data_IF_469610748714
#
_entry.id   IF_469610748714
#
_cell.length_a   1.000
_cell.length_b   1.000
_cell.length_c   1.000
_cell.angle_alpha   90.00
_cell.angle_beta   90.00
_cell.angle_gamma   90.00
#
_symmetry.space_group_name_H-M   'P 1'
#
loop_
_entity.id
_entity.type
_entity.pdbx_description
1 polymer ?
#
# COMPACT_ATOMS: atom_id res chain seq x y z
N UNK A 1 14.91 -15.11 16.97
CA UNK A 1 15.37 -14.61 18.09
C UNK A 1 14.01 -13.35 18.87
N UNK A 2 13.83 -12.97 20.29
CA UNK A 2 12.96 -12.23 20.93
C UNK A 2 13.16 -10.87 20.30
N UNK A 3 11.73 -10.42 19.71
CA UNK A 3 11.93 -8.85 19.46
C UNK A 3 12.08 -8.05 20.57
N UNK A 4 12.23 -7.10 20.56
CA UNK A 4 12.87 -5.94 21.74
C UNK A 4 11.06 -4.63 21.93
N UNK A 5 9.84 -5.80 22.08
CA UNK A 5 8.78 -4.87 21.61
C UNK A 5 8.85 -3.23 22.44
N UNK A 6 9.66 -3.25 23.54
CA UNK A 6 9.52 -1.67 24.56
C UNK A 6 10.38 -1.07 23.24
N UNK A 7 11.01 -0.94 22.64
CA UNK A 7 11.66 -0.22 21.27
C UNK A 7 10.73 0.46 20.42
N UNK A 8 9.34 0.25 20.87
CA UNK A 8 8.57 0.68 19.74
C UNK A 8 8.20 1.94 20.24
N UNK A 9 8.20 3.39 19.29
CA UNK A 9 8.38 4.26 20.09
C UNK A 9 7.02 4.94 20.16
N UNK A 10 5.94 4.56 19.23
CA UNK A 10 4.65 4.94 19.35
C UNK A 10 3.84 4.27 20.80
N UNK A 11 4.09 3.00 21.06
CA UNK A 11 3.86 2.14 22.03
C UNK A 11 3.96 1.98 23.37
N UNK A 12 5.64 2.75 23.43
CA UNK A 12 6.27 2.87 24.63
C UNK A 12 7.17 4.63 24.63
N UNK A 13 6.60 5.32 25.73
CA UNK A 13 6.54 6.55 25.57
C UNK A 13 7.97 6.69 26.09
N UNK A 14 8.65 5.70 26.78
CA UNK A 14 10.04 5.62 27.06
C UNK A 14 11.21 5.71 26.12
N UNK A 15 10.50 5.20 24.72
CA UNK A 15 11.36 5.01 23.95
C UNK A 15 10.80 5.77 22.43
N UNK A 16 10.13 7.25 22.49
CA UNK A 16 10.02 7.47 21.60
C UNK A 16 10.70 8.76 21.70
N UNK A 17 11.94 9.48 22.63
CA UNK A 17 12.97 9.95 22.11
C UNK A 17 14.48 9.29 21.66
N UNK A 18 14.53 8.15 21.85
CA UNK A 18 15.70 7.30 21.47
C UNK A 18 15.50 6.57 20.43
N UNK A 19 14.39 5.66 20.00
CA UNK A 19 14.38 4.52 18.51
C UNK A 19 13.58 5.34 17.55
N UNK A 20 13.84 5.49 16.66
CA UNK A 20 13.22 6.11 15.64
C UNK A 20 12.70 4.94 14.70
N UNK A 21 11.23 5.50 13.80
CA UNK A 21 10.38 4.73 12.83
C UNK A 21 10.93 5.29 11.62
N UNK A 22 10.68 4.57 10.86
CA UNK A 22 10.50 4.48 9.12
C UNK A 22 9.01 3.98 8.48
N UNK A 23 8.19 5.11 7.92
CA UNK A 23 7.15 4.51 7.66
C UNK A 23 7.36 4.43 5.81
N UNK A 24 7.12 3.01 5.09
CA UNK A 24 6.95 2.92 3.71
C UNK A 24 6.15 3.13 2.68
N UNK A 25 6.36 3.95 1.92
CA UNK A 25 4.78 4.42 1.22
C UNK A 25 4.08 3.70 0.12
N UNK A 26 3.98 2.24 0.45
CA UNK A 26 3.92 1.54 -0.81
C UNK A 26 2.37 1.14 -0.90
N UNK A 27 1.27 1.70 -0.19
CA UNK A 27 -0.25 1.71 0.10
C UNK A 27 -0.59 2.62 -0.65
N UNK A 28 -1.04 2.78 -1.98
CA UNK A 28 -1.87 4.09 -2.55
C UNK A 28 -2.79 4.09 -2.48
N UNK A 29 -4.08 2.93 -2.75
CA UNK A 29 -4.88 3.04 -2.94
C UNK A 29 -6.06 2.89 -1.33
N UNK A 30 -7.25 2.63 -1.91
CA UNK A 30 -7.63 3.18 -0.70
C UNK A 30 -9.42 2.82 -0.70
N UNK A 31 -9.82 1.82 0.19
CA UNK A 31 -11.32 1.05 0.50
C UNK A 31 -12.52 1.58 0.61
N UNK A 32 -12.63 2.71 1.45
CA UNK A 32 -13.54 3.54 2.06
C UNK A 32 -13.04 4.66 2.02
N UNK A 33 -14.43 5.69 1.93
CA UNK A 33 -14.30 7.31 2.12
C UNK A 33 -14.65 7.63 2.87
N UNK A 34 -13.69 8.35 4.08
CA UNK A 34 -13.75 9.12 4.83
C UNK A 34 -14.51 10.90 4.59
N UNK A 35 -15.82 11.09 5.40
CA UNK A 35 -15.69 12.40 4.88
C UNK A 35 -14.66 13.77 5.23
N UNK A 36 -14.38 13.32 5.91
CA UNK A 36 -12.55 14.16 6.70
C UNK A 36 -11.47 13.59 5.79
N UNK A 37 -11.18 13.33 4.81
CA UNK A 37 -10.63 12.56 4.02
C UNK A 37 -10.53 13.50 2.47
N UNK A 38 -9.26 14.01 1.81
CA UNK A 38 -9.25 14.31 0.63
C UNK A 38 -8.41 13.51 0.46
N UNK A 39 -8.56 12.60 -1.03
CA UNK A 39 -7.54 11.85 -1.38
C UNK A 39 -5.91 12.06 -2.41
N UNK A 40 -5.88 13.62 -2.42
CA UNK A 40 -4.74 14.09 -2.83
C UNK A 40 -3.97 14.38 -1.69
N UNK A 41 -4.08 13.74 -0.43
CA UNK A 41 -2.97 13.64 0.33
C UNK A 41 -3.07 12.12 1.04
N UNK A 42 -2.10 11.84 2.05
CA UNK A 42 -2.10 10.52 2.58
C UNK A 42 -2.75 10.73 3.76
N UNK A 43 -3.61 9.29 3.67
CA UNK A 43 -4.34 8.75 5.39
C UNK A 43 -4.58 9.66 6.32
N UNK A 44 -5.53 10.53 5.87
CA UNK A 44 -5.89 11.16 7.41
C UNK A 44 -6.08 10.32 9.16
N UNK A 45 -6.18 9.23 9.11
CA UNK A 45 -6.19 8.22 10.02
C UNK A 45 -5.40 7.97 10.65
N UNK A 46 -3.48 8.28 10.09
CA UNK A 46 -2.63 8.19 11.08
C UNK A 46 -2.04 9.16 10.35
N UNK A 47 -2.31 10.06 9.30
CA UNK A 47 -1.42 11.11 8.89
C UNK A 47 -1.17 12.63 9.31
N UNK A 48 -0.49 13.51 9.52
CA UNK A 48 -0.92 14.92 9.58
C UNK A 48 -1.45 15.57 7.92
N UNK A 49 -2.70 16.26 8.29
CA UNK A 49 -3.28 16.74 7.36
C UNK A 49 -2.30 17.41 6.61
N UNK A 50 -2.78 17.29 4.75
CA UNK A 50 -2.46 18.29 3.47
C UNK A 50 -0.64 17.49 2.97
N UNK A 51 -0.28 16.11 4.04
CA UNK A 51 0.92 15.81 2.96
C UNK A 51 0.65 14.40 1.90
N UNK A 52 1.83 14.91 0.86
CA UNK A 52 1.95 13.98 0.39
C UNK A 52 2.90 13.39 0.14
N UNK A 53 2.67 11.71 -0.06
CA UNK A 53 4.15 11.05 -0.03
C UNK A 53 4.67 10.40 -1.15
N UNK A 54 5.87 10.34 -1.62
CA UNK A 54 5.87 9.66 -3.02
C UNK A 54 5.42 7.95 -2.61
N UNK A 55 5.40 7.90 -4.11
CA UNK A 55 4.60 6.11 -3.92
C UNK A 55 5.93 5.49 -4.26
N UNK A 56 6.02 4.05 -3.59
CA UNK A 56 6.86 3.31 -3.93
C UNK A 56 6.47 1.86 -4.11
N UNK A 57 7.54 0.85 -5.01
CA UNK A 57 6.93 -0.64 -4.95
C UNK A 57 7.93 -1.26 -4.00
N UNK A 58 7.29 -2.14 -3.09
CA UNK A 58 8.31 -3.02 -2.76
C UNK A 58 9.81 -3.60 -2.62
N UNK A 59 10.01 -3.00 -3.64
CA UNK A 59 11.56 -3.10 -4.29
C UNK A 59 12.07 -1.95 -3.85
N UNK A 60 11.63 -0.76 -4.68
CA UNK A 60 11.84 0.88 -4.09
C UNK A 60 11.96 0.98 -2.99
N UNK A 61 11.20 0.33 -2.28
CA UNK A 61 11.19 0.85 -0.18
C UNK A 61 11.77 -0.24 0.37
N UNK A 62 12.55 -1.44 -0.06
CA UNK A 62 13.37 -1.84 0.64
C UNK A 62 15.32 -1.16 0.36
N UNK A 63 15.28 -0.75 -1.28
CA UNK A 63 16.48 0.35 -1.38
C UNK A 63 16.13 1.49 -0.67
N UNK A 64 15.31 1.92 -0.44
CA UNK A 64 14.92 3.82 0.39
C UNK A 64 15.23 2.90 1.96
N UNK A 65 15.39 1.68 2.53
CA UNK A 65 14.84 1.24 3.62
C UNK A 65 16.58 1.41 3.81
N UNK A 66 17.53 0.41 3.19
CA UNK A 66 18.70 0.32 3.47
C UNK A 66 19.29 2.05 4.14
N UNK A 67 19.26 2.74 2.41
CA UNK A 67 19.49 4.28 2.76
C UNK A 67 19.25 4.82 3.94
N UNK A 68 17.65 4.79 4.42
CA UNK A 68 17.67 5.51 5.91
C UNK A 68 17.83 4.82 7.09
N UNK A 69 18.12 3.59 6.73
CA UNK A 69 19.06 3.13 8.05
C UNK A 69 20.84 3.57 8.25
N UNK A 70 20.87 3.80 7.33
CA UNK A 70 22.24 4.53 7.07
C UNK A 70 22.23 5.62 7.78
N UNK A 71 21.70 6.73 7.20
CA UNK A 71 21.53 8.02 7.83
C UNK A 71 20.87 8.12 9.16
N UNK A 72 20.39 7.32 9.77
CA UNK A 72 19.08 6.78 11.24
C UNK A 72 19.21 5.58 11.41
N UNK A 73 20.68 5.58 11.98
CA UNK A 73 20.67 4.25 12.60
C UNK A 73 20.03 3.87 13.81
N UNK A 74 18.95 4.38 14.42
CA UNK A 74 18.45 4.61 15.90
C UNK A 74 17.31 3.87 15.67
N UNK A 75 17.01 3.58 13.87
CA UNK A 75 15.22 3.11 13.32
C UNK A 75 15.53 1.44 14.03
N UNK A 76 14.22 1.74 14.77
CA UNK A 76 14.02 0.46 15.42
C UNK A 76 12.83 -0.60 14.88
N UNK A 77 12.42 0.28 13.90
CA UNK A 77 10.59 0.14 13.66
C UNK A 77 10.42 0.44 12.13
N UNK A 78 9.65 -0.11 11.59
CA UNK A 78 9.75 -0.26 10.00
C UNK A 78 7.78 -0.19 9.91
N UNK A 79 7.37 0.73 9.28
CA UNK A 79 5.94 0.71 9.54
C UNK A 79 4.83 0.70 7.94
N UNK A 80 3.95 0.43 7.77
CA UNK A 80 3.28 0.90 6.65
C UNK A 80 2.08 1.35 7.03
N UNK A 81 1.89 2.49 6.63
CA UNK A 81 0.54 3.78 7.04
C UNK A 81 -0.07 3.99 5.56
N UNK A 82 0.34 4.30 4.58
CA UNK A 82 -0.36 4.64 3.72
C UNK A 82 0.78 4.54 2.28
N UNK A 83 0.31 5.85 1.50
CA UNK A 83 -0.46 7.23 1.52
C UNK A 83 -2.13 6.86 1.68
N UNK A 84 -3.03 5.56 1.23
CA UNK A 84 -4.20 4.90 1.15
C UNK A 84 -4.47 4.13 2.57
N UNK A 85 -4.87 3.13 2.07
CA UNK A 85 -5.02 1.90 3.20
C UNK A 85 -4.34 0.54 2.62
N UNK A 86 -3.38 0.11 3.75
CA UNK A 86 -2.29 -1.24 3.62
C UNK A 86 -3.38 -2.49 2.84
N UNK A 87 -4.49 -2.36 3.12
CA UNK A 87 -5.52 -3.89 2.67
C UNK A 87 -6.26 -3.19 1.66
N UNK A 88 -5.94 -1.80 1.25
CA UNK A 88 -6.52 -1.95 -0.34
C UNK A 88 -5.59 -2.31 -1.50
N UNK A 89 -4.21 -2.56 -0.64
CA UNK A 89 -3.23 -2.61 -1.17
C UNK A 89 -2.63 -3.83 -0.70
N UNK A 90 -2.92 -5.08 -0.86
CA UNK A 90 -2.25 -6.60 -0.13
C UNK A 90 -1.51 -6.91 -0.25
N UNK A 91 -1.36 -6.84 -1.71
CA UNK A 91 -0.07 -7.52 -2.43
C UNK A 91 1.34 -7.09 -2.13
N UNK A 92 1.37 -5.46 -2.26
CA UNK A 92 2.28 -4.61 -2.24
C UNK A 92 3.14 -4.60 -0.28
N UNK A 93 1.99 -4.39 0.12
CA UNK A 93 1.73 -4.39 1.44
C UNK A 93 2.54 -5.82 1.73
N UNK A 94 2.15 -6.59 1.94
CA UNK A 94 2.54 -8.30 2.49
C UNK A 94 3.79 -8.40 2.01
N UNK A 95 3.88 -8.12 0.66
CA UNK A 95 5.39 -8.19 -0.01
C UNK A 95 6.73 -7.20 0.77
N UNK A 96 6.29 -6.10 1.11
CA UNK A 96 7.09 -5.21 2.19
C UNK A 96 7.42 -5.91 3.12
N UNK A 97 6.50 -6.46 3.59
CA UNK A 97 6.46 -6.84 5.20
C UNK A 97 7.19 -8.13 4.84
N UNK A 98 6.81 -8.75 3.82
CA UNK A 98 8.01 -10.30 3.68
C UNK A 98 9.66 -9.51 3.42
N UNK A 99 9.46 -9.23 2.65
CA UNK A 99 11.05 -8.77 1.81
C UNK A 99 11.67 -8.02 3.33
N UNK A 100 11.45 -7.05 4.27
CA UNK A 100 11.42 -6.47 5.83
C UNK A 100 11.76 -7.22 6.64
N UNK A 101 11.27 -8.17 6.70
CA UNK A 101 11.16 -9.25 7.56
C UNK A 101 12.54 -9.99 7.15
N UNK A 102 12.70 -10.75 5.77
CA UNK A 102 13.64 -11.58 5.62
C UNK A 102 14.68 -11.02 5.62
N UNK A 103 15.23 -9.59 5.36
CA UNK A 103 16.67 -8.57 5.77
C UNK A 103 16.10 -8.15 6.59
N UNK A 104 15.60 -7.95 7.40
CA UNK A 104 16.15 -7.28 8.56
C UNK A 104 15.41 -7.81 10.20
N UNK A 105 15.65 -9.21 10.64
CA UNK A 105 15.14 -10.03 11.26
C UNK A 105 14.56 -9.78 12.74
N UNK A 106 15.41 -8.38 13.33
CA UNK A 106 15.45 -7.78 14.13
C UNK A 106 14.33 -6.62 14.52
N UNK A 107 14.28 -5.87 13.36
CA UNK A 107 13.16 -4.95 12.82
C UNK A 107 11.68 -5.31 13.53
N UNK A 108 11.12 -4.31 14.34
CA UNK A 108 9.79 -3.96 14.93
C UNK A 108 8.79 -3.69 13.20
N UNK A 109 7.84 -4.75 13.02
CA UNK A 109 6.95 -4.53 11.86
C UNK A 109 5.70 -3.70 12.64
N UNK A 110 5.22 -2.74 12.04
CA UNK A 110 3.84 -2.05 12.08
C UNK A 110 3.11 -1.75 11.26
N UNK A 111 1.61 -1.58 11.50
CA UNK A 111 1.13 -0.93 10.26
C UNK A 111 -0.47 -0.66 10.85
N UNK A 112 -0.82 0.85 10.06
CA UNK A 112 -1.95 1.26 10.45
C UNK A 112 -3.24 1.19 9.09
N UNK A 113 -4.55 0.77 9.69
CA UNK A 113 -5.44 0.18 8.56
C UNK A 113 -6.30 0.51 9.26
N UNK A 114 -7.86 1.11 7.97
CA UNK A 114 -9.09 0.83 8.50
C UNK A 114 -10.07 -0.18 8.75
N UNK A 115 -9.16 -1.31 8.62
CA UNK A 115 -9.71 -2.40 9.15
C UNK A 115 -10.67 -3.11 8.16
N UNK A 116 -11.26 -3.11 7.31
CA UNK A 116 -12.28 -3.30 6.44
C UNK A 116 -11.78 -4.64 5.87
N UNK A 117 -10.82 -5.21 5.38
CA UNK A 117 -10.16 -5.74 4.39
C UNK A 117 -9.08 -6.35 5.00
N UNK A 118 -8.53 -6.56 6.34
CA UNK A 118 -7.49 -7.05 7.38
C UNK A 118 -7.63 -8.11 7.97
N UNK A 119 -8.92 -8.56 8.05
CA UNK A 119 -8.93 -10.27 8.34
C UNK A 119 -8.36 -10.90 7.78
N UNK A 120 -8.63 -11.44 6.34
CA UNK A 120 -7.73 -12.40 5.68
C UNK A 120 -6.19 -12.65 5.65
N UNK A 121 -5.43 -11.98 6.46
CA UNK A 121 -4.30 -11.06 6.38
C UNK A 121 -3.53 -11.73 7.70
N UNK A 122 -4.05 -12.16 9.03
CA UNK A 122 -3.84 -11.47 10.40
C UNK A 122 -2.88 -13.13 10.90
N UNK A 123 -2.84 -14.40 10.23
CA UNK A 123 -2.34 -15.46 10.32
C UNK A 123 -0.85 -15.04 9.82
N UNK A 124 -0.74 -14.91 8.39
CA UNK A 124 0.22 -14.25 7.91
C UNK A 124 1.48 -13.16 8.99
N UNK A 125 0.42 -12.17 9.47
CA UNK A 125 0.90 -11.59 9.94
C UNK A 125 1.61 -11.44 11.35
N UNK A 126 0.70 -12.54 11.93
CA UNK A 126 1.79 -13.06 12.79
C UNK A 126 2.72 -13.72 12.77
N UNK A 127 2.08 -14.66 11.72
CA UNK A 127 3.87 -15.28 11.22
C UNK A 127 5.05 -14.76 10.75
N UNK A 128 4.74 -13.70 10.06
CA UNK A 128 5.76 -12.65 9.74
C UNK A 128 6.27 -11.94 11.25
N UNK A 129 6.04 -12.18 12.29
CA UNK A 129 5.71 -11.36 14.04
C UNK A 129 5.54 -10.00 13.23
N UNK A 130 4.56 -9.57 12.84
CA UNK A 130 4.32 -8.10 12.99
C UNK A 130 3.64 -7.66 14.80
N UNK A 131 3.93 -6.72 14.92
CA UNK A 131 4.66 -6.38 16.54
C UNK A 131 3.01 -5.50 16.87
N UNK A 132 2.62 -5.02 16.20
CA UNK A 132 1.57 -3.61 16.25
C UNK A 132 0.69 -3.64 15.36
N UNK A 133 -0.35 -3.84 15.52
CA UNK A 133 -1.52 -3.29 14.18
C UNK A 133 -2.25 -1.90 14.67
N UNK A 134 -2.79 -0.78 13.91
CA UNK A 134 -3.40 0.13 14.52
C UNK A 134 -4.83 -0.11 13.65
N UNK A 135 -5.94 0.10 14.25
CA UNK A 135 -7.14 -0.40 13.23
C UNK A 135 -8.20 1.78 13.50
N UNK A 136 -8.11 2.32 12.51
CA UNK A 136 -9.18 3.30 13.05
C UNK A 136 -10.71 2.95 12.84
N UNK A 137 -10.89 3.55 13.74
CA UNK A 137 -12.64 2.97 14.44
C UNK A 137 -13.01 4.01 14.93
N UNK A 138 -14.02 4.94 14.32
CA UNK A 138 -14.18 6.16 15.16
C UNK A 138 -15.92 6.53 15.49
N UNK A 139 -16.61 4.69 14.92
CA UNK A 139 -18.20 4.87 15.43
C UNK A 139 -18.44 3.02 15.64
N UNK A 140 -19.11 2.87 16.90
CA UNK A 140 -19.65 1.12 16.70
C UNK A 140 -21.56 1.02 16.95
N UNK A 141 -21.90 2.83 16.61
CA UNK A 141 -23.21 2.86 16.08
C UNK A 141 -23.05 2.94 14.37
N UNK A 142 -23.94 2.17 13.58
CA UNK A 142 -23.77 2.55 12.23
C UNK A 142 -24.83 3.70 11.32
N UNK A 143 -25.01 4.49 12.49
CA UNK A 143 -26.32 5.73 12.35
C UNK A 143 -25.17 6.61 12.15
N UNK A 144 -24.62 7.09 13.38
CA UNK A 144 -23.27 7.61 13.40
C UNK A 144 -22.26 7.50 12.43
N UNK A 145 -22.29 6.47 12.02
CA UNK A 145 -20.97 5.66 11.39
C UNK A 145 -20.91 6.26 9.90
N UNK A 146 -22.59 6.53 9.67
CA UNK A 146 -23.28 6.79 8.21
C UNK A 146 -22.95 8.33 8.43
N UNK A 147 -22.72 9.00 8.69
CA UNK A 147 -22.29 10.10 8.86
C UNK A 147 -20.81 10.31 8.68
N UNK A 148 -19.58 9.89 9.45
CA UNK A 148 -18.43 9.38 9.23
C UNK A 148 -18.08 9.35 7.69
N UNK A 149 -18.23 8.24 6.47
CA UNK A 149 -17.99 7.59 5.77
C UNK A 149 -18.93 7.52 4.80
N UNK A 150 -18.82 8.57 3.33
CA UNK A 150 -19.42 8.50 2.57
C UNK A 150 -20.04 7.35 1.47
N UNK A 151 -18.57 6.22 1.60
CA UNK A 151 -18.72 4.65 0.56
C UNK A 151 -17.62 3.93 1.46
N UNK A 152 -17.86 2.93 1.44
CA UNK A 152 -17.17 1.45 1.52
C UNK A 152 -17.60 0.50 0.49
N UNK A 153 -16.11 0.28 -0.16
CA UNK A 153 -15.97 -0.57 -1.13
C UNK A 153 -15.29 -1.75 -1.03
N UNK A 154 -15.78 -3.08 -0.59
CA UNK A 154 -15.54 -4.29 -0.46
C UNK A 154 -16.22 -5.45 -1.09
N UNK A 155 -15.43 -6.53 -1.56
CA UNK A 155 -15.51 -7.57 -2.50
C UNK A 155 -16.17 -7.17 -4.15
N UNK A 156 -15.61 -6.02 -4.59
CA UNK A 156 -16.18 -4.92 -5.86
C UNK A 156 -17.05 -4.52 -5.87
N UNK A 157 -18.04 -4.66 -4.48
CA UNK A 157 -19.32 -4.04 -4.09
C UNK A 157 -19.04 -2.42 -3.51
N UNK A 158 -19.75 -1.42 -3.72
CA UNK A 158 -19.61 -0.44 -3.79
C UNK A 158 -21.45 0.02 -2.39
N UNK A 159 -20.89 -0.12 -1.41
CA UNK A 159 -22.30 0.45 -0.24
C UNK A 159 -21.99 1.51 0.28
N UNK A 160 -22.92 2.46 0.45
CA UNK A 160 -23.49 3.75 1.00
C UNK A 160 -24.14 3.39 2.41
N UNK A 161 -24.13 5.09 3.09
CA UNK A 161 -25.38 5.08 4.29
C UNK A 161 -24.62 3.81 5.55
N UNK A 162 -26.17 3.67 5.88
CA UNK A 162 -26.02 3.15 6.90
C UNK A 162 -25.45 1.19 6.75
N UNK A 163 -25.59 1.10 5.64
CA UNK A 163 -24.83 -0.17 4.95
C UNK A 163 -23.52 -0.35 5.02
N UNK A 164 -23.10 0.78 4.91
CA UNK A 164 -21.82 0.88 4.97
C UNK A 164 -21.03 1.42 5.95
N UNK A 165 -21.99 1.79 6.50
CA UNK A 165 -21.10 2.21 8.14
C UNK A 165 -21.06 0.32 8.79
N UNK A 166 -22.51 0.15 9.10
CA UNK A 166 -23.00 -1.78 9.76
C UNK A 166 -21.53 -2.27 8.92
N UNK A 167 -21.69 -2.42 7.46
CA UNK A 167 -20.25 -3.57 6.90
C UNK A 167 -19.11 -3.18 7.46
N UNK A 168 -18.41 -1.87 7.43
CA UNK A 168 -16.90 -1.79 8.03
C UNK A 168 -17.09 -1.63 9.35
N UNK A 169 -17.52 -1.44 10.31
CA UNK A 169 -18.25 -2.00 11.80
C UNK A 169 -17.94 -3.20 12.02
N UNK A 170 -18.54 -4.05 11.39
CA UNK A 170 -18.35 -5.39 11.44
C UNK A 170 -17.42 -6.27 11.53
N UNK A 171 -16.46 -5.82 9.79
CA UNK A 171 -15.41 -6.18 9.39
C UNK A 171 -14.49 -5.23 10.66
N UNK A 172 -14.24 -4.01 11.13
CA UNK A 172 -13.14 -3.34 12.03
C UNK A 172 -13.13 -4.59 13.25
N UNK A 173 -14.46 -4.64 13.97
CA UNK A 173 -14.74 -5.50 15.25
C UNK A 173 -14.27 -7.25 15.19
N UNK A 174 -14.65 -7.71 14.02
CA UNK A 174 -13.97 -8.91 13.21
C UNK A 174 -12.33 -9.10 13.49
N UNK A 175 -11.99 -7.83 12.87
CA UNK A 175 -10.54 -7.90 12.57
C UNK A 175 -9.89 -7.79 14.28
N UNK A 176 -10.23 -6.36 14.94
CA UNK A 176 -9.37 -6.52 16.25
C UNK A 176 -9.65 -7.58 17.20
N UNK A 177 -10.93 -8.55 17.12
CA UNK A 177 -10.72 -9.75 17.86
C UNK A 177 -9.89 -10.89 17.15
N UNK A 178 -9.92 -10.91 16.18
CA UNK A 178 -8.13 -12.21 15.41
C UNK A 178 -7.19 -11.44 15.93
N UNK A 179 -6.55 -10.10 15.54
CA UNK A 179 -5.32 -10.02 16.09
C UNK A 179 -5.31 -9.97 17.35
N UNK A 180 -6.01 -10.15 18.41
CA UNK A 180 -6.21 -10.53 19.85
C UNK A 180 -5.83 -11.99 19.69
N UNK A 181 -6.75 -12.69 18.95
CA UNK A 181 -6.40 -14.04 19.30
C UNK A 181 -4.90 -14.68 18.59
N UNK A 182 -4.25 -13.87 17.43
CA UNK A 182 -3.05 -14.21 17.00
C UNK A 182 -1.96 -13.44 17.96
N UNK A 183 -2.38 -12.68 19.03
CA UNK A 183 -1.34 -12.56 19.67
C UNK A 183 -0.43 -10.98 19.63
N UNK A 184 -0.74 -10.71 18.69
CA UNK A 184 -0.45 -9.08 17.65
C UNK A 184 -1.10 -7.78 18.92
N UNK A 185 -0.53 -6.86 19.24
CA UNK A 185 -0.43 -5.50 19.92
C UNK A 185 -1.81 -4.92 19.17
N UNK A 186 -2.73 -4.14 19.50
CA UNK A 186 -3.92 -4.21 18.70
C UNK A 186 -3.92 -2.62 19.68
N UNK A 187 -3.62 -1.52 18.38
CA UNK A 187 -3.77 -0.23 18.87
C UNK A 187 -5.51 0.18 17.79
N UNK A 188 -5.99 0.94 18.42
CA UNK A 188 -7.11 1.87 17.96
C UNK A 188 -6.97 3.38 17.99
N UNK A 189 -7.14 3.82 16.70
CA UNK A 189 -7.39 5.42 16.74
C UNK A 189 -8.50 5.90 16.55
N UNK A 190 -9.09 6.32 17.32
CA UNK A 190 -10.50 7.07 17.09
C UNK A 190 -10.32 8.57 16.98
N UNK A 191 -11.32 9.67 15.76
CA UNK A 191 -10.93 10.80 15.50
C UNK A 191 -12.12 11.75 16.25
N UNK A 192 -11.97 12.32 16.97
CA UNK A 192 -13.00 13.20 18.09
C UNK A 192 -13.43 14.20 16.55
N UNK A 193 -14.56 14.13 16.34
CA UNK A 193 -15.52 15.18 15.39
C UNK A 193 -16.69 15.69 15.93
N UNK A 194 -16.52 16.98 16.14
CA UNK A 194 -17.42 17.99 17.34
C UNK A 194 -19.00 17.83 16.62
N UNK A 195 -19.72 17.42 17.26
CA UNK A 195 -21.14 17.47 16.85
C UNK A 195 -21.69 16.44 16.00
N UNK A 196 -20.82 15.24 15.99
CA UNK A 196 -20.58 14.34 15.30
C UNK A 196 -20.81 12.53 16.27
N UNK A 197 -19.00 12.29 16.58
CA UNK A 197 -18.87 11.21 17.75
C UNK A 197 -18.29 11.95 18.97
N UNK A 198 -18.36 12.87 19.26
CA UNK A 198 -17.43 13.36 20.05
C UNK A 198 -18.35 13.04 21.38
N UNK A 199 -19.51 12.56 21.65
CA UNK A 199 -19.96 11.90 22.55
C UNK A 199 -20.05 10.31 22.82
N UNK A 200 -19.80 10.18 21.36
CA UNK A 200 -19.55 8.75 20.84
C UNK A 200 -18.23 7.57 21.27
N UNK A 201 -16.99 8.93 21.55
CA UNK A 201 -16.02 8.33 21.31
C UNK A 201 -15.74 7.27 22.69
N UNK A 202 -16.68 7.49 23.81
CA UNK A 202 -16.49 6.55 25.10
C UNK A 202 -17.18 5.33 24.67
N UNK A 203 -17.97 5.46 24.14
CA UNK A 203 -18.87 4.03 23.67
C UNK A 203 -17.60 3.08 22.73
N UNK A 204 -17.22 3.68 21.79
CA UNK A 204 -15.80 2.97 21.01
C UNK A 204 -15.19 2.44 22.10
N UNK A 205 -14.40 3.33 22.75
CA UNK A 205 -13.04 2.84 23.36
C UNK A 205 -14.01 1.65 24.63
N UNK A 206 -15.03 1.88 25.12
CA UNK A 206 -15.32 0.24 25.87
C UNK A 206 -15.40 -0.46 24.94
N UNK A 207 -16.43 -0.27 23.69
CA UNK A 207 -16.26 -1.42 23.28
C UNK A 207 -15.14 -2.29 22.56
N UNK A 208 -14.08 -1.21 22.34
CA UNK A 208 -13.02 -2.00 21.67
C UNK A 208 -12.13 -2.77 23.09
N UNK A 209 -12.22 -2.28 24.52
CA UNK A 209 -11.37 -2.57 25.64
C UNK A 209 -12.41 -3.85 25.47
N UNK A 210 -13.65 -4.29 25.57
CA UNK A 210 -14.07 -5.76 25.64
C UNK A 210 -13.53 -6.33 24.55
N UNK A 211 -13.24 -6.19 23.29
CA UNK A 211 -12.47 -6.88 22.51
C UNK A 211 -11.00 -6.99 22.25
N UNK A 212 -9.89 -6.36 23.48
CA UNK A 212 -8.98 -6.58 23.94
C UNK A 212 -7.94 -5.86 23.11
N UNK A 213 -8.32 -4.42 22.59
CA UNK A 213 -7.60 -3.52 22.19
C UNK A 213 -6.57 -3.47 23.49
N UNK A 214 -5.18 -2.94 22.83
CA UNK A 214 -4.33 -2.60 24.28
C UNK A 214 -4.08 -1.08 24.26
N UNK A 215 -4.05 -0.56 23.55
CA UNK A 215 -3.80 1.37 23.55
C UNK A 215 -5.04 1.75 23.04
N UNK A 216 -5.76 2.79 23.50
CA UNK A 216 -6.58 3.80 22.73
C UNK A 216 -5.76 5.02 22.35
N UNK A 217 -5.89 6.06 21.10
CA UNK A 217 -5.38 7.23 20.82
C UNK A 217 -6.58 8.00 19.87
N UNK A 218 -7.33 8.49 21.06
CA UNK A 218 -8.32 9.74 20.82
C UNK A 218 -7.39 10.49 20.21
N UNK A 219 -7.69 11.14 19.00
CA UNK A 219 -6.99 12.17 18.35
C UNK A 219 -7.86 13.61 17.84
N UNK A 220 -7.58 14.53 17.67
CA UNK A 220 -8.45 15.86 17.45
C UNK A 220 -8.86 15.50 15.65
N UNK A 221 -10.19 16.03 15.59
CA UNK A 221 -10.51 16.72 13.87
C UNK A 221 -9.68 17.84 13.72
N UNK A 222 -9.25 17.46 12.22
CA UNK A 222 -8.45 19.00 11.48
C UNK A 222 -9.31 19.10 10.35
N UNK A 223 -9.72 20.31 10.25
CA UNK A 223 -10.39 21.04 9.10
C UNK A 223 -9.65 20.53 7.59
N UNK A 224 -10.07 20.05 6.82
CA UNK A 224 -9.24 19.77 5.56
C UNK A 224 -10.30 20.66 4.52
N UNK A 225 -9.59 21.33 3.83
CA UNK A 225 -10.47 21.80 2.83
C UNK A 225 -10.69 21.12 1.37
N UNK A 226 -11.63 21.24 0.80
CA UNK A 226 -12.63 20.28 -0.61
C UNK A 226 -13.10 19.10 0.41
N UNK A 227 -13.21 18.43 1.83
CA UNK A 227 -14.11 17.74 2.04
C UNK A 227 -15.43 18.05 2.47
N UNK A 228 -16.31 17.29 3.01
CA UNK A 228 -17.33 17.20 3.43
C UNK A 228 -17.51 17.69 4.39
N UNK A 229 -16.12 17.55 5.55
CA UNK A 229 -16.49 17.77 6.82
C UNK A 229 -15.47 19.39 6.77
N UNK A 230 -14.73 20.05 5.57
CA UNK A 230 -14.44 20.89 5.74
C UNK A 230 -15.23 22.59 6.54
N UNK A 231 -16.16 22.44 6.99
CA UNK A 231 -17.26 23.59 7.65
C UNK A 231 -17.47 22.93 8.99
N UNK A 232 -16.83 21.89 9.69
CA UNK A 232 -16.60 21.30 10.59
C UNK A 232 -15.78 22.24 11.57
N UNK A 233 -15.97 23.07 12.54
CA UNK A 233 -15.08 23.68 13.18
C UNK A 233 -13.93 21.89 14.54
N UNK A 234 -12.96 22.70 14.65
CA UNK A 234 -12.18 21.79 15.13
C UNK A 234 -12.11 21.23 16.76
N UNK A 235 -12.52 20.46 17.33
CA UNK A 235 -12.61 20.13 18.98
C UNK A 235 -11.40 20.93 19.65
N UNK A 236 -11.97 21.75 20.47
CA UNK A 236 -11.37 22.39 21.66
C UNK A 236 -10.03 21.27 22.49
N UNK A 237 -9.03 22.16 22.76
CA UNK A 237 -8.07 21.08 23.43
C UNK A 237 -8.74 20.36 24.71
N UNK A 238 -9.88 21.54 25.31
CA UNK A 238 -10.73 21.33 26.69
C UNK A 238 -11.24 19.91 26.22
N UNK A 239 -12.13 19.78 25.52
CA UNK A 239 -12.78 18.93 24.73
C UNK A 239 -11.78 17.77 24.57
N UNK A 240 -10.86 17.79 23.86
CA UNK A 240 -9.70 16.59 23.51
C UNK A 240 -9.69 15.90 24.91
N UNK A 241 -8.88 16.80 26.03
CA UNK A 241 -8.06 16.30 27.39
C UNK A 241 -9.52 15.82 28.26
N UNK A 242 -10.81 15.97 27.71
CA UNK A 242 -11.77 15.72 28.49
C UNK A 242 -12.53 13.96 27.99
N UNK A 243 -12.28 14.00 26.65
CA UNK A 243 -12.78 13.05 25.80
C UNK A 243 -11.22 11.79 26.24
N UNK A 244 -10.02 12.42 26.38
CA UNK A 244 -8.64 11.78 26.44
C UNK A 244 -9.06 10.66 28.07
N UNK A 245 -9.58 11.86 28.93
CA UNK A 245 -9.69 11.60 30.24
C UNK A 245 -10.95 10.36 30.53
N UNK A 246 -11.87 10.68 29.91
CA UNK A 246 -13.17 9.67 29.91
C UNK A 246 -12.50 8.00 29.95
N UNK A 247 -12.27 8.48 28.15
CA UNK A 247 -11.69 7.18 27.25
C UNK A 247 -10.70 6.28 28.86
N UNK A 248 -10.13 7.07 28.64
CA UNK A 248 -8.61 6.46 30.13
C UNK A 248 -9.36 5.63 30.49
N UNK A 249 -9.87 5.23 31.48
CA UNK A 249 -11.06 4.63 32.52
C UNK A 249 -11.47 3.48 31.65
N UNK A 250 -10.92 3.09 30.61
CA UNK A 250 -11.34 1.58 29.48
C UNK A 250 -9.99 1.08 29.65
N UNK A 251 -8.97 2.43 28.13
CA UNK A 251 -7.57 2.10 27.87
C UNK A 251 -7.03 3.14 27.85
N UNK A 252 -5.45 2.39 28.25
CA UNK A 252 -4.48 3.61 28.20
C UNK A 252 -4.48 4.34 26.88
N UNK A 253 -4.05 5.52 27.26
CA UNK A 253 -4.39 6.59 25.81
C UNK A 253 -2.39 7.21 25.40
N UNK A 254 -3.07 6.63 24.30
CA UNK A 254 -1.35 7.27 23.90
C UNK A 254 -1.04 8.86 23.35
N UNK A 255 -0.52 9.62 24.58
CA UNK A 255 -0.36 10.68 25.00
C UNK A 255 0.54 11.60 23.64
N UNK A 256 1.66 11.10 23.24
CA UNK A 256 2.54 11.24 22.33
C UNK A 256 2.65 11.11 20.77
N UNK A 257 1.26 11.10 20.56
CA UNK A 257 0.71 11.30 19.47
C UNK A 257 1.23 12.35 18.38
N UNK A 258 2.12 12.42 17.19
CA UNK A 258 2.79 13.36 16.37
C UNK A 258 1.67 12.95 15.07
N UNK A 259 1.12 12.56 15.03
CA UNK A 259 0.53 12.25 13.57
C UNK A 259 0.99 12.37 12.08
N UNK A 260 2.28 10.71 12.24
CA UNK A 260 3.06 11.17 11.47
C UNK A 260 3.32 10.89 9.94
N UNK A 261 3.75 11.72 9.29
CA UNK A 261 3.78 11.30 7.54
C UNK A 261 3.64 9.66 7.29
N UNK A 262 3.00 9.09 6.43
CA UNK A 262 3.04 8.03 5.45
C UNK A 262 5.01 7.57 4.99
N UNK A 263 5.57 8.72 4.75
CA UNK A 263 6.90 8.61 4.61
C UNK A 263 7.77 8.81 5.69
N UNK A 264 7.06 9.52 6.95
CA UNK A 264 7.91 9.46 8.11
C UNK A 264 8.99 9.17 8.63
N UNK A 265 10.03 9.29 9.49
CA UNK A 265 11.89 9.14 9.51
C UNK A 265 12.28 9.69 10.39
N UNK A 266 12.59 8.81 11.68
CA UNK A 266 13.53 9.26 12.77
C UNK A 266 12.52 9.57 13.79
N UNK A 267 13.29 10.23 14.50
CA UNK A 267 12.21 10.96 16.10
C UNK A 267 10.86 11.28 15.94
N UNK A 268 10.11 10.72 16.94
CA UNK A 268 8.83 11.13 16.65
C UNK A 268 8.14 12.77 17.07
N UNK A 269 7.63 13.30 15.88
CA UNK A 269 7.65 14.62 16.05
C UNK A 269 8.67 15.03 15.41
N UNK A 270 9.79 15.00 14.97
CA UNK A 270 10.99 15.30 14.09
C UNK A 270 10.64 15.27 12.68
N UNK A 271 11.03 16.32 11.82
CA UNK A 271 10.83 16.46 10.81
C UNK A 271 11.52 15.60 9.54
N UNK A 272 10.86 15.17 8.35
CA UNK A 272 12.29 14.42 7.73
C UNK A 272 13.48 15.18 7.06
N UNK A 273 14.31 14.85 7.27
CA UNK A 273 15.70 16.05 6.78
C UNK A 273 15.76 15.77 5.19
N UNK A 274 16.55 16.84 4.64
CA UNK A 274 16.78 17.00 3.28
C UNK A 274 17.10 16.11 2.32
N UNK A 275 18.02 15.26 3.07
CA UNK A 275 18.74 14.46 2.29
C UNK A 275 17.64 13.00 2.60
N UNK A 276 17.28 12.74 3.39
CA UNK A 276 16.37 11.61 3.66
C UNK A 276 14.86 11.69 2.45
N UNK A 277 14.76 13.07 2.34
CA UNK A 277 13.49 13.88 1.43
C UNK A 277 14.34 13.17 -0.04
N UNK A 278 15.94 13.49 -0.01
CA UNK A 278 16.56 13.31 -1.40
C UNK A 278 16.40 11.85 -1.71
N UNK A 279 16.80 11.07 -0.67
CA UNK A 279 17.16 9.32 -1.08
C UNK A 279 15.49 8.65 -1.37
N UNK A 280 14.10 9.35 -0.82
CA UNK A 280 13.42 9.00 -1.12
C UNK A 280 12.51 9.35 -3.04
N UNK A 281 13.51 10.65 -2.92
CA UNK A 281 13.40 10.93 -4.67
C UNK A 281 14.05 9.69 -5.74
N UNK A 282 15.29 9.70 -5.05
CA UNK A 282 15.54 8.77 -5.93
C UNK A 282 15.30 7.63 -5.60
N UNK A 283 14.70 7.07 -4.82
CA UNK A 283 14.62 5.61 -4.60
C UNK A 283 13.29 5.77 -5.59
N UNK A 284 12.28 6.61 -5.59
CA UNK A 284 10.93 6.69 -6.35
C UNK A 284 11.31 6.82 -7.88
N UNK A 285 12.69 6.92 -8.53
CA UNK A 285 12.68 7.32 -9.96
C UNK A 285 13.64 5.67 -10.10
N UNK A 286 14.55 4.70 -9.15
CA UNK A 286 14.81 3.88 -9.64
C UNK A 286 14.21 2.75 -10.17
N UNK A 287 14.15 1.66 -11.29
CA UNK A 287 13.06 0.53 -11.58
C UNK A 287 12.09 0.06 -9.93
N UNK A 288 11.35 -0.95 -10.37
CA UNK A 288 10.48 -0.99 -9.11
C UNK A 288 11.16 -2.34 -8.28
N UNK A 289 12.22 -2.67 -8.72
CA UNK A 289 13.31 -3.53 -8.30
C UNK A 289 14.40 -3.61 -8.46
N UNK A 290 15.40 -2.59 -7.81
CA UNK A 290 16.52 -1.87 -7.94
C UNK A 290 17.34 -3.34 -7.76
N UNK A 291 17.65 -3.94 -6.91
CA UNK A 291 18.66 -4.89 -6.40
C UNK A 291 18.41 -5.87 -7.63
N UNK A 292 17.76 -6.16 -8.17
CA UNK A 292 17.77 -7.36 -9.40
C UNK A 292 18.34 -6.86 -10.92
N UNK A 293 19.25 -7.35 -10.89
CA UNK A 293 19.98 -7.39 -12.29
C UNK A 293 19.32 -7.69 -13.30
N UNK A 294 17.98 -7.51 -13.57
CA UNK A 294 17.43 -7.37 -15.18
C UNK A 294 17.64 -6.36 -16.07
N UNK A 295 18.67 -6.67 -16.71
CA UNK A 295 19.35 -5.86 -18.26
C UNK A 295 18.19 -6.30 -19.72
N UNK A 296 17.31 -6.27 -19.21
CA UNK A 296 16.42 -6.93 -20.68
C UNK A 296 14.61 -6.44 -19.93
N UNK A 297 14.44 -5.76 -21.37
CA UNK A 297 13.13 -5.83 -22.13
C UNK A 297 12.35 -6.29 -23.33
N UNK A 298 11.24 -7.66 -22.54
CA UNK A 298 11.00 -8.02 -23.40
C UNK A 298 10.06 -7.22 -24.49
N UNK A 299 9.84 -7.88 -25.71
CA UNK A 299 8.51 -7.24 -26.46
C UNK A 299 7.71 -7.73 -27.42
N UNK A 300 6.54 -8.05 -27.03
CA UNK A 300 5.74 -8.90 -28.36
C UNK A 300 5.73 -8.11 -29.76
N UNK A 301 5.51 -8.54 -31.05
CA UNK A 301 5.64 -7.77 -31.92
C UNK A 301 5.58 -8.78 -33.27
N UNK A 302 4.56 -8.38 -34.28
CA UNK A 302 4.13 -9.17 -34.87
C UNK A 302 5.89 -9.19 -36.83
N UNK A 303 5.89 -7.66 -36.84
CA UNK A 303 7.13 -6.91 -37.49
C UNK A 303 8.07 -6.70 -36.82
N UNK A 304 8.21 -6.43 -35.75
CA UNK A 304 9.43 -6.36 -35.09
C UNK A 304 9.82 -4.74 -34.79
N UNK A 305 9.14 -3.59 -35.12
CA UNK A 305 8.89 -2.69 -35.25
C UNK A 305 8.28 -2.00 -34.20
N UNK A 306 6.71 -2.25 -34.22
CA UNK A 306 5.96 -2.30 -33.27
C UNK A 306 5.40 -2.84 -32.41
N UNK A 307 4.99 -2.63 -30.96
CA UNK A 307 4.20 -2.85 -30.33
C UNK A 307 2.83 -3.35 -30.28
N UNK A 308 2.63 -4.46 -31.06
CA UNK A 308 1.19 -4.33 -31.62
C UNK A 308 0.72 -5.94 -31.44
N UNK A 309 1.39 -7.21 -30.79
CA UNK A 309 0.94 -8.53 -30.50
C UNK A 309 0.50 -8.14 -29.11
N UNK A 310 -0.27 -8.98 -29.00
CA UNK A 310 -1.55 -9.42 -27.74
C UNK A 310 -0.18 -10.78 -26.96
N UNK A 311 -0.70 -10.79 -25.85
CA UNK A 311 0.64 -11.47 -25.02
C UNK A 311 0.36 -12.93 -25.40
N UNK A 312 -0.74 -13.61 -25.43
CA UNK A 312 -1.47 -14.69 -25.82
C UNK A 312 -1.18 -15.47 -26.70
N UNK A 313 -1.01 -14.88 -27.89
CA UNK A 313 -0.84 -14.71 -28.92
C UNK A 313 0.88 -14.91 -29.81
N UNK A 314 1.50 -14.08 -28.88
CA UNK A 314 3.04 -14.01 -28.97
C UNK A 314 3.89 -15.42 -29.57
N UNK A 315 3.92 -15.57 -30.30
CA UNK A 315 5.19 -17.04 -30.76
C UNK A 315 6.45 -16.94 -30.40
N UNK A 316 6.79 -15.93 -30.16
CA UNK A 316 8.57 -15.20 -29.72
C UNK A 316 8.19 -13.81 -29.08
N UNK A 317 9.41 -13.70 -28.28
CA UNK A 317 9.02 -12.27 -27.68
C UNK A 317 10.79 -11.52 -28.15
N UNK A 318 10.99 -10.32 -28.39
CA UNK A 318 12.02 -9.46 -28.94
C UNK A 318 12.57 -9.38 -27.59
N UNK A 319 13.85 -9.48 -27.55
CA UNK A 319 14.59 -9.05 -25.97
C UNK A 319 15.47 -7.86 -26.71
N UNK A 320 15.36 -6.78 -26.12
CA UNK A 320 16.17 -5.97 -26.01
C UNK A 320 17.36 -5.26 -24.69
N UNK A 321 18.18 -4.74 -24.63
CA UNK A 321 18.93 -4.21 -23.82
C UNK A 321 19.38 -2.69 -24.40
N UNK A 322 20.62 -1.96 -23.20
CA UNK A 322 21.19 -0.85 -23.72
C UNK A 322 22.15 -1.66 -23.89
N UNK A 323 23.23 -1.17 -24.84
CA UNK A 323 24.83 -0.92 -24.68
C UNK A 323 25.79 -0.04 -24.09
N UNK A 324 26.73 -0.02 -23.87
CA UNK A 324 27.63 0.61 -23.01
C UNK A 324 27.54 2.34 -23.70
N UNK A 325 27.02 2.73 -24.50
CA UNK A 325 26.71 4.07 -25.40
C UNK A 325 25.11 4.75 -25.13
N UNK A 326 24.10 3.75 -24.34
CA UNK A 326 23.00 3.89 -23.88
C UNK A 326 22.37 3.88 -25.03
N UNK A 327 22.39 2.95 -26.10
CA UNK A 327 21.67 2.67 -27.60
C UNK A 327 20.79 1.43 -27.39
N UNK A 328 19.68 1.30 -27.72
CA UNK A 328 18.59 0.09 -27.57
C UNK A 328 19.28 -0.61 -28.81
N UNK A 329 19.58 -1.73 -28.48
CA UNK A 329 19.88 -2.62 -29.12
C UNK A 329 18.62 -4.11 -29.30
N UNK A 330 18.76 -4.66 -30.16
CA UNK A 330 18.13 -6.45 -29.98
C UNK A 330 18.81 -7.35 -29.94
N UNK A 331 19.13 -7.76 -28.84
CA UNK A 331 19.96 -9.02 -27.83
C UNK A 331 19.43 -9.81 -28.20
N UNK A 332 18.37 -10.49 -28.42
CA UNK A 332 17.86 -12.03 -28.26
C UNK A 332 16.39 -12.05 -28.93
N UNK A 333 15.97 -12.99 -29.50
CA UNK A 333 14.39 -13.41 -29.46
C UNK A 333 14.33 -14.66 -29.43
N UNK A 334 13.61 -14.82 -28.49
CA UNK A 334 12.92 -16.06 -27.06
C UNK A 334 11.47 -16.22 -27.74
N UNK A 335 11.66 -17.64 -28.45
CA UNK A 335 10.70 -18.18 -28.58
C UNK A 335 9.50 -18.42 -27.11
N UNK A 336 7.69 -18.55 -27.08
CA UNK A 336 7.11 -18.73 -26.44
C UNK A 336 6.70 -19.85 -26.21
N UNK A 337 6.41 -20.41 -24.89
CA UNK A 337 5.99 -21.62 -24.67
C UNK A 337 4.49 -21.89 -25.56
N UNK A 338 4.25 -23.10 -26.22
CA UNK A 338 3.01 -23.31 -26.90
C UNK A 338 1.85 -23.19 -25.93
N UNK A 339 1.06 -22.86 -27.41
CA UNK A 339 -0.28 -22.33 -26.58
C UNK A 339 -1.08 -23.57 -25.63
N UNK A 340 -2.09 -23.28 -24.59
CA UNK A 340 -2.89 -23.88 -23.72
C UNK A 340 -1.82 -24.06 -22.27
N UNK A 341 -2.62 -24.86 -21.62
CA UNK A 341 -1.12 -24.95 -20.02
C UNK A 341 -1.47 -24.48 -19.67
N UNK A 342 -2.47 -23.21 -19.43
CA UNK A 342 -3.35 -22.39 -18.41
C UNK A 342 -1.77 -21.45 -17.54
N UNK A 343 -1.97 -21.66 -16.36
CA UNK A 343 -1.25 -20.92 -15.27
C UNK A 343 0.21 -21.59 -15.43
N UNK A 344 0.64 -23.10 -16.11
CA UNK A 344 1.83 -23.44 -16.03
C UNK A 344 2.88 -23.13 -17.42
N UNK A 345 2.11 -22.52 -18.26
CA UNK A 345 2.52 -21.46 -19.98
C UNK A 345 2.75 -20.02 -19.03
N UNK A 346 1.88 -19.85 -18.10
CA UNK A 346 2.95 -18.85 -17.87
C UNK A 346 4.00 -18.56 -16.94
N UNK A 347 3.98 -19.70 -16.03
CA UNK A 347 5.38 -19.96 -15.60
C UNK A 347 6.43 -19.97 -16.03
N UNK A 348 6.44 -21.11 -17.17
CA UNK A 348 7.60 -21.31 -18.09
C UNK A 348 7.73 -19.96 -19.14
N UNK A 349 6.74 -19.13 -19.20
CA UNK A 349 7.15 -18.10 -20.11
C UNK A 349 7.72 -17.07 -18.95
N UNK A 350 7.10 -16.98 -17.91
CA UNK A 350 8.17 -16.14 -16.87
C UNK A 350 9.68 -16.70 -16.49
N UNK A 351 9.84 -17.89 -16.60
CA UNK A 351 11.28 -18.42 -16.44
C UNK A 351 11.98 -18.36 -18.10
N UNK A 352 11.59 -18.14 -18.80
CA UNK A 352 12.19 -18.09 -20.69
C UNK A 352 12.70 -16.32 -20.24
N UNK A 353 11.93 -15.66 -19.61
CA UNK A 353 11.64 -13.93 -19.83
C UNK A 353 12.77 -13.67 -17.81
N UNK A 354 13.16 -14.38 -17.36
CA UNK A 354 13.33 -14.37 -16.15
C UNK A 354 14.54 -12.83 -15.61
N UNK A 355 15.68 -12.61 -16.98
CA UNK A 355 16.21 -11.23 -16.86
C UNK A 355 15.63 -10.53 -17.64
N UNK A 356 14.37 -10.51 -18.04
CA UNK A 356 14.00 -9.07 -18.41
C UNK A 356 12.84 -8.40 -17.31
N UNK A 357 13.24 -7.05 -17.06
CA UNK A 357 12.38 -6.35 -15.52
C UNK A 357 10.88 -5.94 -16.61
N UNK A 358 10.77 -6.05 -17.49
CA UNK A 358 9.37 -5.97 -18.31
C UNK A 358 9.30 -6.41 -19.51
N UNK A 359 7.56 -6.53 -19.60
CA UNK A 359 7.34 -7.18 -20.84
C UNK A 359 6.23 -6.11 -21.63
N UNK A 360 6.82 -5.57 -22.62
CA UNK A 360 5.43 -4.90 -23.87
C UNK A 360 5.13 -5.47 -24.53
N UNK A 361 3.45 -5.26 -24.51
CA UNK A 361 2.38 -6.12 -25.67
C UNK A 361 1.64 -5.48 -25.60
N UNK A 362 0.81 -5.40 -26.97
CA UNK A 362 -0.39 -4.64 -27.40
C UNK A 362 -1.88 -4.53 -26.29
N UNK A 363 -2.19 -6.09 -25.69
CA UNK A 363 -3.14 -6.56 -24.51
C UNK A 363 -2.57 -8.00 -23.87
N UNK A 364 -2.89 -7.93 -22.50
CA UNK A 364 -2.60 -8.79 -21.80
C UNK A 364 -3.73 -9.25 -20.83
N UNK A 365 -4.36 -10.62 -21.12
CA UNK A 365 -5.03 -10.73 -19.86
C UNK A 365 -4.82 -10.96 -18.23
N UNK A 366 -5.62 -11.09 -17.54
CA UNK A 366 -5.51 -10.37 -15.76
C UNK A 366 -4.61 -12.07 -15.13
N UNK A 367 -4.88 -12.91 -16.06
CA UNK A 367 -3.89 -14.26 -15.39
C UNK A 367 -2.46 -14.42 -15.53
N UNK A 368 -1.98 -14.21 -16.85
CA UNK A 368 -0.78 -13.99 -17.39
C UNK A 368 0.02 -12.55 -16.53
N UNK A 369 -0.90 -11.79 -16.41
CA UNK A 369 -0.45 -10.36 -15.68
C UNK A 369 0.31 -10.53 -14.44
N UNK A 370 -0.47 -11.64 -13.67
CA UNK A 370 -0.32 -12.00 -12.49
C UNK A 370 1.05 -12.88 -12.15
N UNK A 371 0.77 -13.44 -13.44
CA UNK A 371 2.03 -14.81 -12.90
C UNK A 371 3.26 -14.07 -13.30
N UNK A 372 3.83 -13.37 -14.49
CA UNK A 372 4.81 -12.35 -14.69
C UNK A 372 4.98 -11.57 -13.42
N UNK A 373 4.07 -10.35 -13.08
CA UNK A 373 4.53 -9.72 -11.68
C UNK A 373 5.00 -10.60 -11.05
N UNK A 374 4.17 -11.41 -10.42
CA UNK A 374 4.76 -12.33 -9.28
C UNK A 374 6.37 -13.15 -9.04
N UNK A 375 6.95 -13.12 -10.29
CA UNK A 375 7.95 -13.26 -11.23
C UNK A 375 8.79 -12.24 -11.23
N UNK A 376 8.25 -10.77 -10.79
CA UNK A 376 9.20 -9.84 -11.07
C UNK A 376 9.22 -9.19 -12.50
N UNK A 377 8.41 -9.55 -13.50
CA UNK A 377 8.72 -8.94 -15.01
C UNK A 377 7.35 -8.20 -14.67
N UNK A 378 7.25 -7.46 -14.92
CA UNK A 378 6.52 -5.92 -15.33
C UNK A 378 5.59 -5.94 -16.66
N UNK A 379 4.27 -6.36 -16.72
CA UNK A 379 3.34 -6.15 -18.17
C UNK A 379 3.00 -5.21 -18.34
N UNK A 380 3.20 -4.26 -19.72
CA UNK A 380 2.62 -3.11 -20.07
C UNK A 380 2.18 -3.35 -21.39
N UNK A 381 0.77 -2.72 -20.87
CA UNK A 381 -0.14 -3.00 -22.14
C UNK A 381 0.24 -1.22 -23.03
N UNK A 382 1.13 -1.09 -24.14
CA UNK A 382 1.36 -0.10 -25.23
C UNK A 382 0.98 -0.14 -26.12
N UNK A 383 1.06 0.90 -27.26
CA UNK A 383 0.94 0.65 -28.63
C UNK A 383 1.91 1.81 -29.33
N UNK A 384 2.60 1.45 -30.19
CA UNK A 384 3.64 2.32 -30.25
C UNK A 384 5.01 1.76 -30.99
N UNK A 385 6.05 2.71 -31.57
CA UNK A 385 7.24 2.38 -32.03
C UNK A 385 7.92 1.34 -30.56
N UNK A 386 9.18 0.35 -30.49
CA UNK A 386 9.80 -0.76 -29.73
C UNK A 386 10.78 0.22 -29.70
N UNK A 387 11.46 0.82 -30.40
CA UNK A 387 12.81 1.73 -29.42
C UNK A 387 12.54 3.45 -28.95
N UNK A 388 10.97 3.77 -29.10
CA UNK A 388 11.04 5.04 -28.02
C UNK A 388 10.64 4.62 -26.44
N UNK A 389 9.80 3.48 -26.71
CA UNK A 389 9.33 2.58 -25.83
C UNK A 389 10.06 2.24 -24.71
N UNK A 390 11.28 1.56 -25.00
CA UNK A 390 12.03 1.33 -24.32
C UNK A 390 13.37 1.85 -23.88
N UNK A 391 13.36 3.10 -24.83
CA UNK A 391 14.36 4.19 -24.55
C UNK A 391 13.75 4.82 -23.54
N UNK A 392 12.64 4.99 -23.25
CA UNK A 392 11.95 5.71 -21.93
C UNK A 392 11.42 5.25 -20.80
N UNK A 393 11.48 3.34 -20.88
CA UNK A 393 12.00 2.67 -19.80
C UNK A 393 13.25 2.89 -19.13
N UNK A 394 13.73 2.45 -19.91
CA UNK A 394 15.62 2.71 -19.32
C UNK A 394 15.65 3.96 -18.57
N UNK A 395 15.28 4.79 -19.20
CA UNK A 395 15.44 6.45 -19.18
C UNK A 395 14.78 6.90 -17.74
N UNK A 396 13.33 6.32 -17.51
CA UNK A 396 12.61 6.60 -16.88
C UNK A 396 11.66 7.95 -17.08
N UNK A 397 11.24 7.39 -18.64
CA UNK A 397 10.54 8.73 -18.70
C UNK A 397 8.99 8.46 -18.80
N UNK A 398 8.01 9.31 -19.04
CA UNK A 398 6.66 9.22 -18.70
C UNK A 398 6.40 8.43 -20.44
N UNK A 399 5.71 7.41 -19.94
CA UNK A 399 4.93 6.45 -21.39
C UNK A 399 3.47 6.57 -21.22
N UNK A 400 2.74 7.19 -20.65
CA UNK A 400 1.36 7.61 -20.56
C UNK A 400 0.86 8.07 -22.01
N UNK A 401 1.48 8.89 -23.26
CA UNK A 401 1.07 9.20 -24.65
C UNK A 401 1.32 7.48 -25.32
N UNK A 402 1.91 6.47 -24.70
CA UNK A 402 2.10 5.05 -25.84
C UNK A 402 1.28 4.32 -24.75
N UNK A 403 0.25 4.43 -23.34
CA UNK A 403 -0.17 3.48 -22.78
C UNK A 403 -1.23 3.63 -23.24
N UNK A 404 -2.33 2.12 -23.72
CA UNK A 404 -3.85 2.27 -24.44
C UNK A 404 -4.31 2.53 -22.44
N UNK A 405 -5.43 3.16 -22.47
CA UNK A 405 -6.53 3.18 -21.88
C UNK A 405 -6.73 2.14 -21.42
N UNK A 406 -6.52 1.48 -20.18
CA UNK A 406 -7.56 0.35 -19.92
C UNK A 406 -9.16 0.35 -20.01
N UNK A 407 -9.50 1.42 -20.80
CA UNK A 407 -11.16 1.08 -20.62
C UNK A 407 -11.26 -0.42 -20.68
N UNK A 408 -12.22 -0.70 -19.82
CA UNK A 408 -13.30 -1.92 -19.63
C UNK A 408 -13.52 -2.15 -21.19
N UNK A 409 -13.35 -3.11 -22.12
CA UNK A 409 -13.92 -3.25 -23.37
C UNK A 409 -14.24 -4.48 -22.92
N UNK A 410 -15.47 -5.21 -22.31
CA UNK A 410 -16.68 -5.98 -22.03
C UNK A 410 -16.21 -6.87 -23.25
N UNK A 411 -15.86 -8.09 -22.99
CA UNK A 411 -15.49 -8.86 -23.65
C UNK A 411 -17.19 -9.10 -24.95
N UNK A 412 -17.11 -8.65 -26.09
CA UNK A 412 -17.75 -8.31 -27.15
C UNK A 412 -18.13 -7.36 -28.19
N UNK A 413 -17.12 -7.75 -28.90
CA UNK A 413 -17.34 -7.14 -30.58
C UNK A 413 -16.06 -7.58 -31.28
N UNK A 414 -16.12 -8.64 -31.89
CA UNK A 414 -14.35 -9.15 -33.01
C UNK A 414 -13.11 -9.60 -32.06
N UNK A 415 -13.41 -11.02 -31.50
CA UNK A 415 -13.48 -11.90 -30.80
C UNK A 415 -13.37 -12.68 -32.72
N UNK A 416 -11.58 -12.87 -33.17
CA UNK A 416 -11.67 -13.70 -33.93
C UNK A 416 -10.65 -15.23 -33.85
N UNK A 417 -10.38 -15.31 -32.24
CA UNK A 417 -9.92 -16.16 -32.03
C UNK A 417 -10.61 -17.82 -31.29
N UNK A 418 -9.70 -18.35 -31.71
CA UNK A 418 -10.55 -19.62 -31.78
C UNK A 418 -10.35 -20.57 -30.75
N UNK A 419 -10.80 -19.91 -29.41
CA UNK A 419 -11.66 -20.48 -28.20
C UNK A 419 -10.48 -20.98 -27.46
N UNK A 420 -9.19 -21.41 -27.94
CA UNK A 420 -8.38 -22.71 -27.40
C UNK A 420 -7.29 -22.18 -25.88
N UNK A 421 -7.55 -21.16 -25.09
CA UNK A 421 -6.54 -20.24 -24.76
C UNK A 421 -6.89 -19.93 -23.40
N UNK A 422 -8.27 -20.05 -22.71
CA UNK A 422 -8.74 -19.32 -21.32
C UNK A 422 -9.20 -20.23 -20.75
N UNK A 423 -8.44 -20.90 -20.00
CA UNK A 423 -8.92 -22.17 -18.88
C UNK A 423 -8.25 -21.62 -17.92
#
# INVERSE_FOLDING_TARGET
MTLKLANHPCFNDASRHKFGRIHLPVAPKCNIQCNYCNRKFDCMNENRPGVTSKILSSGQAMHYLDQAMILSPNIAVVGIAGPGDPFANPDETMETLRLVRAKYPEMLLCMATNGLDLAPYIDELAELQVSHVTITINAIDPVIGSEIYAWVRHNKKMYRDLDAAKLLIDKQLEALKKLKAAGITAKVNSIIIPGINDNHVIEVARKVAELGADILNCMPYYSTTETVFENIAEPSLDMVSEIQSATSEYLPQMKHCARCRADAVGIIGEINSEEIMQKLAEAAALPKNPDEIRPYIAVSSIEGVLINQHLGEADRFLIYGMDDTGTCVLVDSRTAPPPGGGQERWAALADTLKDCRALLVNGAGDSPTKVMKANGIEVMVLEGVIEEAIYGLFNGQDLKHLMKSSQIHACGSSCSGTGGGCG
#
